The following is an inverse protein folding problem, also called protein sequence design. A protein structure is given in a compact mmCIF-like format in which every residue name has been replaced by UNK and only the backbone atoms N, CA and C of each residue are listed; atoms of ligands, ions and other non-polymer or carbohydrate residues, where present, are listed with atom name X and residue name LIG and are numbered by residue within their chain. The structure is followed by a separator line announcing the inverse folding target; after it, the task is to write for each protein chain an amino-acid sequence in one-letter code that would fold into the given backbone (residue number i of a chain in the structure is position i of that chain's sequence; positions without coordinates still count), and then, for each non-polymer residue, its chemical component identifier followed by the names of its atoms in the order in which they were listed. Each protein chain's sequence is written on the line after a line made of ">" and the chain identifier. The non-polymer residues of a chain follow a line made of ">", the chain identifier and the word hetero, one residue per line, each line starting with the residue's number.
data_IF_770740107589
#
_entry.id   IF_770740107589
#
_cell.length_a   1.000
_cell.length_b   1.000
_cell.length_c   1.000
_cell.angle_alpha   90.00
_cell.angle_beta   90.00
_cell.angle_gamma   90.00
#
_symmetry.space_group_name_H-M   'P 1'
#
loop_
_entity.id
_entity.type
_entity.pdbx_description
1 polymer ?
#
# COMPACT_ATOMS: atom_id res chain seq x y z
N UNK A 1 -12.83 -8.64 -3.20
CA UNK A 1 -11.30 -8.60 -3.96
C UNK A 1 -10.40 -7.44 -3.54
N UNK A 2 -10.67 -6.22 -3.91
CA UNK A 2 -9.45 -5.15 -3.33
C UNK A 2 -8.43 -5.30 -1.92
N UNK A 3 -9.40 -4.80 -1.16
CA UNK A 3 -8.92 -5.37 0.38
C UNK A 3 -8.12 -6.68 0.77
N UNK A 4 -9.00 -7.71 -0.26
CA UNK A 4 -7.88 -8.79 0.45
C UNK A 4 -6.52 -8.70 -0.67
N UNK A 5 -6.46 -8.25 -2.17
CA UNK A 5 -5.45 -7.95 -2.91
C UNK A 5 -4.50 -6.72 -2.00
N UNK A 6 -5.04 -6.06 -1.55
CA UNK A 6 -4.02 -4.88 -0.72
C UNK A 6 -3.47 -5.82 0.08
N UNK A 7 -4.15 -6.67 1.37
CA UNK A 7 -3.52 -7.58 1.99
C UNK A 7 -2.72 -8.55 1.74
N UNK A 8 -2.46 -8.98 0.38
CA UNK A 8 -1.69 -9.62 -0.52
C UNK A 8 0.10 -9.05 -0.40
N UNK A 9 -0.45 -7.52 -1.04
CA UNK A 9 0.93 -6.76 -0.93
C UNK A 9 1.30 -6.42 0.23
N UNK A 10 0.24 -5.90 1.09
CA UNK A 10 0.87 -6.42 2.91
C UNK A 10 1.99 -7.05 3.51
N UNK A 11 1.42 -8.20 2.94
CA UNK A 11 2.23 -9.45 3.27
C UNK A 11 3.49 -9.14 2.20
N UNK A 12 3.53 -8.93 0.99
CA UNK A 12 5.10 -9.05 0.77
C UNK A 12 5.80 -7.72 1.26
N UNK A 13 5.29 -6.70 1.54
CA UNK A 13 5.99 -5.71 1.97
C UNK A 13 6.03 -6.16 3.70
N UNK A 14 5.44 -6.34 3.99
CA UNK A 14 5.79 -6.74 5.42
C UNK A 14 6.86 -8.28 5.94
N UNK A 15 6.96 -8.99 4.63
CA UNK A 15 8.24 -9.49 4.59
C UNK A 15 9.00 -9.12 4.29
N UNK A 16 9.22 -8.52 3.25
CA UNK A 16 10.35 -7.21 2.98
C UNK A 16 11.04 -6.88 4.13
N UNK A 17 9.70 -6.08 5.00
CA UNK A 17 10.46 -5.01 5.98
C UNK A 17 10.69 -6.17 7.41
N UNK A 18 10.64 -7.26 7.22
CA UNK A 18 10.32 -7.99 8.79
C UNK A 18 11.68 -8.05 9.00
N UNK A 19 13.13 -7.89 8.12
CA UNK A 19 14.07 -7.97 8.88
C UNK A 19 14.68 -6.99 9.83
N UNK A 20 14.38 -5.63 9.40
CA UNK A 20 14.44 -4.33 9.82
C UNK A 20 13.74 -4.64 11.22
N UNK A 21 12.38 -5.00 11.47
CA UNK A 21 11.31 -5.64 12.63
C UNK A 21 12.56 -6.31 13.73
N UNK A 22 13.23 -7.42 13.14
CA UNK A 22 13.68 -8.39 13.74
C UNK A 22 15.28 -8.10 14.53
N UNK A 23 15.81 -7.26 12.95
CA UNK A 23 16.76 -6.38 13.88
C UNK A 23 16.82 -5.96 15.31
N UNK A 24 15.76 -4.95 15.28
CA UNK A 24 15.07 -4.20 16.14
C UNK A 24 14.27 -4.67 17.66
N UNK A 25 14.54 -5.86 17.34
CA UNK A 25 13.78 -6.86 18.58
C UNK A 25 14.90 -7.58 18.90
N UNK A 26 16.34 -7.19 18.36
CA UNK A 26 17.80 -7.69 19.08
C UNK A 26 17.50 -9.40 18.23
N UNK A 27 16.82 -9.61 17.73
CA UNK A 27 16.72 -11.65 16.76
C UNK A 27 17.62 -11.67 16.02
N UNK A 28 18.23 -12.51 15.99
CA UNK A 28 19.33 -12.30 14.84
C UNK A 28 19.02 -13.84 13.59
N UNK A 29 18.23 -13.86 12.75
CA UNK A 29 18.34 -14.66 11.56
C UNK A 29 18.93 -15.01 10.16
N UNK A 30 20.26 -15.73 10.38
CA UNK A 30 21.30 -15.34 9.20
C UNK A 30 21.10 -15.39 8.26
N UNK A 31 20.00 -16.71 8.04
CA UNK A 31 19.62 -16.66 6.61
C UNK A 31 18.67 -15.58 6.28
N UNK A 32 18.32 -14.65 6.65
CA UNK A 32 17.32 -13.06 6.05
C UNK A 32 18.30 -12.20 6.04
N UNK A 33 19.48 -12.07 6.92
CA UNK A 33 20.39 -11.27 6.25
C UNK A 33 21.75 -11.73 5.33
N UNK A 34 21.74 -12.85 4.84
CA UNK A 34 22.33 -13.16 3.50
C UNK A 34 21.37 -12.69 2.79
N UNK A 35 20.22 -12.74 2.42
CA UNK A 35 19.08 -12.62 1.43
C UNK A 35 19.73 -10.81 1.12
N UNK A 36 20.74 -9.75 2.10
CA UNK A 36 20.86 -8.74 1.74
C UNK A 36 19.65 -7.62 1.60
N UNK A 37 18.45 -7.96 1.88
CA UNK A 37 17.49 -7.34 1.73
C UNK A 37 17.91 -5.64 2.08
N UNK A 38 17.09 -4.48 0.91
CA UNK A 38 17.58 -3.00 1.38
C UNK A 38 16.32 -2.81 2.55
N UNK A 39 17.12 -2.08 3.24
CA UNK A 39 16.49 -1.44 4.46
C UNK A 39 15.18 -0.58 3.76
N UNK A 40 14.57 -0.47 4.57
CA UNK A 40 12.92 -0.15 4.36
C UNK A 40 13.43 1.21 4.70
N UNK A 41 12.58 1.98 3.81
CA UNK A 41 12.58 3.56 3.16
C UNK A 41 10.86 4.17 4.21
N UNK A 42 11.56 4.91 4.22
CA UNK A 42 9.69 5.99 5.17
C UNK A 42 8.59 5.46 4.76
N UNK A 43 8.82 6.07 3.35
CA UNK A 43 7.36 4.92 2.36
C UNK A 43 6.64 4.19 2.17
N UNK A 44 7.49 3.03 3.09
CA UNK A 44 7.46 1.82 3.15
C UNK A 44 6.48 1.66 4.36
N UNK A 45 6.59 2.26 5.73
CA UNK A 45 6.16 2.15 6.53
C UNK A 45 5.15 2.98 6.58
N UNK A 46 5.07 4.20 6.52
CA UNK A 46 3.81 5.04 5.88
C UNK A 46 2.63 4.37 5.34
N UNK A 47 3.14 3.21 4.38
CA UNK A 47 2.20 2.41 3.28
C UNK A 47 1.76 1.48 3.78
N UNK A 48 2.54 0.52 5.18
CA UNK A 48 2.19 0.02 6.29
C UNK A 48 1.08 0.51 7.06
N UNK A 49 0.51 1.36 7.20
CA UNK A 49 -0.40 2.17 7.81
C UNK A 49 -1.69 2.13 7.32
N UNK A 50 -1.86 1.63 5.69
CA UNK A 50 -2.89 1.73 4.99
C UNK A 50 -3.76 0.27 5.65
N UNK A 51 -2.51 -0.37 6.47
CA UNK A 51 -3.23 -2.04 7.01
C UNK A 51 -4.66 -1.65 8.02
N UNK A 52 -4.45 -1.14 8.73
CA UNK A 52 -5.22 -0.63 10.09
C UNK A 52 -6.53 -0.16 9.52
N UNK A 53 -6.27 1.07 8.21
CA UNK A 53 -7.23 1.73 8.09
C UNK A 53 -8.34 1.18 6.73
N UNK A 54 -7.45 -0.53 6.04
CA UNK A 54 -8.43 -1.44 5.77
C UNK A 54 -9.63 -1.88 6.48
N UNK A 55 -9.19 -2.26 7.73
CA UNK A 55 -9.64 -2.60 9.16
C UNK A 55 -11.10 -1.93 9.64
N UNK A 56 -10.55 -0.68 9.65
CA UNK A 56 -11.93 0.15 9.53
C UNK A 56 -12.93 0.76 8.30
N UNK A 57 -12.23 0.16 7.26
CA UNK A 57 -13.07 -0.26 5.49
C UNK A 57 -13.82 -1.61 5.95
N UNK A 58 -13.35 -2.66 6.33
CA UNK A 58 -14.30 -3.57 6.73
C UNK A 58 -15.29 -3.73 7.39
N UNK A 59 -14.87 -2.74 8.54
CA UNK A 59 -15.96 -2.76 9.94
C UNK A 59 -16.80 -1.74 9.21
N UNK A 60 -16.98 -1.59 8.80
CA UNK A 60 -17.77 0.12 8.25
C UNK A 60 -18.89 -0.67 7.02
N UNK A 61 -17.99 -1.76 6.47
CA UNK A 61 -18.48 -2.44 5.50
C UNK A 61 -19.88 -3.28 6.05
N UNK A 62 -19.22 -3.78 7.06
CA UNK A 62 -20.04 -4.63 7.90
C UNK A 62 -21.48 -4.22 8.49
N UNK A 63 -21.41 -3.06 8.82
CA UNK A 63 -21.91 -1.82 9.73
C UNK A 63 -23.21 -0.83 8.70
N UNK A 64 -22.50 -1.22 7.81
CA UNK A 64 -23.04 0.12 6.35
C UNK A 64 -22.77 1.50 7.37
N UNK A 65 -22.13 1.88 7.66
CA UNK A 65 -21.54 3.31 8.15
C UNK A 65 -20.97 3.74 7.70
N UNK A 66 -21.58 5.08 6.61
CA UNK A 66 -21.31 5.73 5.75
C UNK A 66 -19.64 6.75 6.78
N UNK A 67 -20.04 7.02 7.96
CA UNK A 67 -19.17 7.94 8.33
C UNK A 67 -17.66 7.37 8.41
N UNK A 68 -17.71 5.70 8.90
CA UNK A 68 -16.51 5.22 9.32
C UNK A 68 -15.67 4.90 7.76
N UNK A 69 -16.69 4.77 6.46
CA UNK A 69 -16.20 4.64 4.82
C UNK A 69 -15.70 5.90 4.48
N UNK A 70 -15.98 6.76 4.82
CA UNK A 70 -15.32 8.34 4.92
C UNK A 70 -14.16 8.51 4.98
N UNK A 71 -14.32 7.97 6.68
CA UNK A 71 -12.36 7.67 7.18
C UNK A 71 -10.98 6.66 6.47
N UNK A 72 -11.85 5.58 6.26
CA UNK A 72 -11.37 4.68 5.04
C UNK A 72 -10.87 5.46 3.98
N UNK A 73 -12.27 6.12 3.04
CA UNK A 73 -11.65 6.72 1.74
C UNK A 73 -10.44 7.55 1.80
N UNK A 74 -10.43 8.59 2.84
CA UNK A 74 -9.37 9.77 3.40
C UNK A 74 -8.02 9.01 3.81
N UNK A 75 -8.22 7.91 4.68
CA UNK A 75 -6.46 6.73 5.08
C UNK A 75 -6.00 6.44 3.93
N UNK A 76 -7.47 5.69 3.20
CA UNK A 76 -6.62 5.05 1.67
C UNK A 76 -6.13 5.76 0.86
N UNK A 77 -6.57 7.52 1.09
CA UNK A 77 -6.14 8.25 0.07
C UNK A 77 -4.36 8.29 0.44
N UNK A 78 -4.25 8.96 1.60
CA UNK A 78 -2.85 9.23 2.69
C UNK A 78 -2.40 8.26 2.60
N UNK A 79 -2.72 7.14 3.38
CA UNK A 79 -1.58 5.98 3.50
C UNK A 79 -1.10 5.02 2.21
N UNK A 80 -2.33 5.35 1.36
CA UNK A 80 -2.34 3.66 0.15
C UNK A 80 -1.67 4.89 -0.89
N UNK A 81 -2.45 5.75 -1.02
CA UNK A 81 -1.67 6.49 -2.45
C UNK A 81 -0.46 7.25 -2.34
N UNK A 82 -0.45 8.32 -1.17
CA UNK A 82 0.65 8.99 -1.56
C UNK A 82 1.77 8.78 -1.02
N UNK A 83 2.13 8.03 -0.16
CA UNK A 83 3.32 6.65 -0.29
C UNK A 83 3.95 6.03 -1.51
N UNK A 84 3.14 5.92 -2.26
CA UNK A 84 3.46 4.95 -3.20
C UNK A 84 3.75 5.95 -4.31
N UNK A 85 3.14 7.11 -4.36
CA UNK A 85 3.54 8.06 -5.26
C UNK A 85 4.72 8.61 -5.02
N UNK A 86 4.89 8.87 -3.64
CA UNK A 86 6.16 9.42 -3.34
C UNK A 86 7.03 8.48 -3.45
N UNK A 87 6.72 7.03 -3.29
CA UNK A 87 8.32 6.25 -3.59
C UNK A 87 8.02 5.85 -5.67
N UNK A 88 7.15 6.37 -6.14
CA UNK A 88 7.70 6.55 -7.79
C UNK A 88 8.71 7.39 -8.08
N UNK A 89 8.09 8.74 -7.76
CA UNK A 89 9.08 10.00 -7.69
C UNK A 89 10.72 9.69 -7.36
N UNK A 90 10.78 9.18 -5.91
CA UNK A 90 12.07 8.90 -5.59
C UNK A 90 12.65 7.32 -6.42
N UNK A 91 12.45 6.55 -6.83
CA UNK A 91 12.82 5.46 -7.88
C UNK A 91 12.64 6.57 -9.48
N UNK A 92 12.40 7.28 -9.58
CA UNK A 92 12.05 7.82 -11.25
C UNK A 92 13.90 7.98 -11.89
N UNK A 93 14.16 8.01 -11.17
CA UNK A 93 15.59 9.02 -11.98
C UNK A 93 16.18 7.27 -12.34
N UNK A 94 16.79 6.27 -11.30
CA UNK A 94 16.84 5.42 -11.03
C UNK A 94 16.02 4.61 -12.52
N UNK A 95 15.10 4.39 -12.45
CA UNK A 95 14.01 3.84 -13.41
C UNK A 95 14.35 4.36 -14.76
N UNK A 96 14.50 5.42 -14.78
CA UNK A 96 15.08 6.11 -15.95
C UNK A 96 15.82 6.09 -16.97
N UNK A 97 16.99 5.73 -16.10
CA UNK A 97 18.57 5.19 -16.05
C UNK A 97 18.80 3.62 -16.74
N UNK A 98 17.70 3.25 -15.76
CA UNK A 98 17.72 1.64 -16.46
C UNK A 98 16.96 1.19 -17.63
N UNK A 99 16.24 2.25 -17.78
CA UNK A 99 15.22 1.77 -19.31
C UNK A 99 16.63 2.24 -20.52
N UNK A 100 17.10 3.40 -20.07
CA UNK A 100 18.04 3.88 -21.68
C UNK A 100 19.02 3.80 -21.31
N UNK A 101 19.99 3.51 -20.26
CA UNK A 101 21.43 3.16 -20.25
C UNK A 101 21.73 2.34 -19.78
N UNK A 102 21.08 1.50 -18.83
CA UNK A 102 21.29 -0.12 -18.14
C UNK A 102 22.44 0.82 -17.02
N UNK A 103 22.99 1.93 -16.74
CA UNK A 103 23.68 2.13 -16.26
C UNK A 103 23.54 3.08 -14.95
N UNK A 104 23.93 2.70 -13.69
CA UNK A 104 23.98 3.47 -12.55
C UNK A 104 22.48 2.33 -11.69
N UNK A 105 22.51 1.42 -11.82
CA UNK A 105 21.02 0.93 -11.44
C UNK A 105 21.78 0.35 -10.06
N UNK A 106 20.81 -0.01 -8.71
CA UNK A 106 20.74 -0.82 -8.07
C UNK A 106 20.09 -2.21 -7.78
N UNK A 107 21.10 -3.06 -7.54
CA UNK A 107 20.67 -4.12 -8.29
C UNK A 107 20.07 -5.11 -6.57
N UNK A 108 18.96 -6.06 -6.32
CA UNK A 108 18.74 -6.33 -5.14
C UNK A 108 18.72 -8.33 -5.64
N UNK A 109 20.10 -8.92 -5.15
CA UNK A 109 19.94 -10.57 -5.92
C UNK A 109 19.77 -10.83 -7.29
N UNK A 110 20.56 -9.21 -8.56
CA UNK A 110 20.15 -9.69 -9.71
C UNK A 110 19.13 -8.98 -10.25
N UNK A 111 18.55 -8.56 -9.08
CA UNK A 111 16.90 -7.82 -10.12
C UNK A 111 17.62 -6.28 -9.73
N UNK A 112 17.28 -5.57 -10.45
CA UNK A 112 16.93 -3.81 -10.71
C UNK A 112 16.17 -3.56 -9.92
N UNK A 113 16.20 -3.04 -8.90
CA UNK A 113 15.24 -2.31 -7.50
C UNK A 113 14.65 -1.83 -7.88
N UNK A 114 14.67 -0.56 -8.77
CA UNK A 114 13.63 0.63 -9.09
C UNK A 114 12.37 -0.08 -9.75
N UNK A 115 12.50 -1.22 -10.59
CA UNK A 115 11.64 -2.12 -11.48
C UNK A 115 10.95 -2.83 -10.17
N UNK A 116 11.13 -3.78 -9.31
CA UNK A 116 10.81 -4.32 -8.70
C UNK A 116 9.62 -3.33 -7.77
N UNK A 117 10.35 -1.77 -7.25
CA UNK A 117 9.20 -0.79 -6.84
C UNK A 117 8.24 -0.45 -7.64
N UNK A 118 8.51 -0.38 -9.02
CA UNK A 118 7.63 0.23 -10.00
C UNK A 118 6.07 -1.08 -9.96
N UNK A 119 6.55 -2.47 -10.30
CA UNK A 119 5.62 -3.40 -10.07
C UNK A 119 4.81 -3.18 -8.90
N UNK A 120 5.45 -3.44 -7.50
CA UNK A 120 4.50 -2.90 -6.59
C UNK A 120 3.61 -1.99 -6.37
N UNK A 121 4.33 -0.27 -7.13
CA UNK A 121 3.60 0.68 -7.16
C UNK A 121 2.82 0.28 -8.05
N UNK A 122 2.68 -0.10 -9.35
CA UNK A 122 1.50 -0.14 -10.18
C UNK A 122 0.15 -0.92 -9.57
N UNK A 123 0.61 -2.16 -9.16
CA UNK A 123 -0.30 -2.75 -8.10
C UNK A 123 -1.20 -2.12 -7.11
N UNK A 124 -0.40 -1.39 -6.45
CA UNK A 124 -1.07 -0.65 -5.31
C UNK A 124 -1.87 0.40 -5.73
N UNK A 125 -1.46 1.50 -6.57
CA UNK A 125 -2.35 1.91 -7.23
C UNK A 125 -3.39 1.50 -8.09
N UNK A 126 -3.13 0.41 -8.89
CA UNK A 126 -4.22 -0.35 -9.01
C UNK A 126 -5.61 -0.47 -7.77
N UNK A 127 -4.90 -1.07 -7.04
CA UNK A 127 -5.93 -1.80 -5.79
C UNK A 127 -6.82 -0.71 -5.06
N UNK A 128 -5.50 0.34 -4.86
CA UNK A 128 -6.33 1.88 -4.37
C UNK A 128 -7.40 2.67 -5.00
N UNK A 129 -6.73 2.43 -6.29
CA UNK A 129 -8.27 3.21 -6.88
C UNK A 129 -9.10 3.04 -7.07
N UNK A 130 -8.96 1.18 -7.01
CA UNK A 130 -10.83 0.33 -7.27
C UNK A 130 -10.79 0.60 -6.01
N UNK A 131 -10.46 0.42 -4.99
CA UNK A 131 -10.71 0.54 -3.15
C UNK A 131 -11.69 2.00 -3.08
N UNK A 132 -10.89 2.92 -3.55
CA UNK A 132 -11.46 4.43 -3.83
C UNK A 132 -12.60 4.55 -4.43
N UNK A 133 -12.94 3.73 -5.57
CA UNK A 133 -13.77 4.49 -6.59
C UNK A 133 -15.10 3.36 -5.65
N UNK A 134 -14.81 2.20 -5.62
CA UNK A 134 -16.12 1.30 -4.62
C UNK A 134 -16.58 1.52 -3.08
N UNK A 135 -15.44 2.72 -2.64
CA UNK A 135 -16.03 2.89 -1.30
C UNK A 135 -17.54 4.68 -1.67
N UNK A 136 -16.68 5.49 -2.37
CA UNK A 136 -17.15 6.67 -2.77
C UNK A 136 -18.30 6.24 -3.13
N UNK A 137 -18.91 5.27 -4.15
CA UNK A 137 -20.18 4.77 -4.63
C UNK A 137 -20.63 4.08 -3.59
N UNK A 138 -20.32 3.12 -3.00
CA UNK A 138 -21.06 2.68 -1.66
C UNK A 138 -21.39 3.82 0.04
N UNK A 139 -20.88 4.76 -0.14
CA UNK A 139 -20.83 6.15 0.79
C UNK A 139 -22.48 6.80 0.19
N UNK A 140 -22.17 7.19 -1.27
CA UNK A 140 -23.35 7.53 -1.47
C UNK A 140 -24.67 6.65 -1.60
N UNK A 141 -24.90 5.31 -2.11
CA UNK A 141 -25.56 4.64 -2.13
C UNK A 141 -25.88 4.40 -0.70
N UNK A 142 -25.65 4.58 0.76
CA UNK A 142 -25.88 4.67 2.19
C UNK A 142 -26.81 5.90 2.23
N UNK A 143 -25.95 6.60 1.98
CA UNK A 143 -26.70 8.58 2.31
C UNK A 143 -28.19 8.27 1.43
N UNK A 144 -27.92 8.06 0.19
CA UNK A 144 -29.58 7.74 -0.60
C UNK A 144 -30.56 7.12 0.23
N UNK A 145 -30.47 5.88 0.88
CA UNK A 145 -31.27 4.83 1.73
C UNK A 145 -31.83 6.01 2.82
N UNK A 146 -30.88 6.29 3.42
CA UNK A 146 -30.87 7.55 4.93
C UNK A 146 -32.23 8.71 4.64
N UNK A 147 -31.78 8.96 3.49
CA UNK A 147 -32.78 10.06 2.91
C UNK A 147 -34.02 9.57 2.38
N UNK A 148 -34.43 8.99 2.03
CA UNK A 148 -35.42 7.82 1.25
C UNK A 148 -36.19 7.64 2.85
N UNK A 149 -35.83 6.90 3.67
CA UNK A 149 -36.24 6.49 4.64
C UNK A 149 -36.99 7.68 5.73
N UNK A 150 -35.79 8.61 5.73
CA UNK A 150 -36.31 9.55 6.44
C UNK A 150 -37.50 10.78 5.75
N UNK A 151 -38.14 10.39 4.83
CA UNK A 151 -38.85 11.29 3.56
C UNK A 151 -40.14 10.83 3.47
N UNK A 152 -40.48 8.96 3.98
CA UNK A 152 -41.61 8.53 4.64
C UNK A 152 -41.75 8.83 5.66
#
# INVERSE_FOLDING_TARGET
>A
MSIFCHGLLAVVLLAKVSEDILDRLDIFILSLQELYVPKPLLWEWCWLMSIPVAGVGLSALRKNNAASMKIYVSGTFMFGIVPVLAAAFLYFSEMSEYIQTKSNVTFWQGYPIAVLWYIFIVLAVQIHVFSLYFAIRLILAWQKVVTVRKAK
#
